data_IF_356438903929
#
_entry.id   IF_356438903929
#
_cell.length_a   1.000
_cell.length_b   1.000
_cell.length_c   1.000
_cell.angle_alpha   90.00
_cell.angle_beta   90.00
_cell.angle_gamma   90.00
#
_symmetry.space_group_name_H-M   'P 1'
#
loop_
_entity.id
_entity.type
_entity.pdbx_description
1 polymer ?
#
# COMPACT_ATOMS: atom_id res chain seq x y z
N UNK A 1 8.70 -7.28 -13.12
CA UNK A 1 7.58 -6.53 -13.77
C UNK A 1 8.02 -5.44 -13.05
N UNK A 2 8.00 -4.28 -13.87
CA UNK A 2 8.25 -2.96 -13.43
C UNK A 2 7.18 -2.39 -13.04
N UNK A 3 6.93 -1.97 -11.86
CA UNK A 3 5.66 -1.08 -11.15
C UNK A 3 5.09 0.27 -11.87
N UNK A 4 4.59 0.31 -12.39
CA UNK A 4 4.33 2.12 -12.98
C UNK A 4 3.53 2.79 -11.45
N UNK A 5 3.80 4.06 -12.44
CA UNK A 5 3.49 5.10 -10.96
C UNK A 5 1.94 5.89 -11.57
N UNK A 6 1.50 5.25 -10.15
CA UNK A 6 -0.28 5.17 -9.96
C UNK A 6 -0.64 6.88 -10.78
N UNK A 7 -0.67 7.35 -11.42
CA UNK A 7 -0.93 8.85 -11.77
C UNK A 7 -2.08 9.17 -12.26
N UNK A 8 -2.98 7.91 -12.70
CA UNK A 8 -4.34 8.09 -13.46
C UNK A 8 -5.23 7.23 -12.42
N UNK A 9 -6.46 7.56 -12.72
CA UNK A 9 -7.37 6.40 -12.02
C UNK A 9 -8.04 4.95 -12.63
N UNK A 10 -8.24 3.94 -11.87
CA UNK A 10 -8.41 2.87 -12.33
C UNK A 10 -9.25 3.28 -13.58
N UNK A 11 -8.69 1.99 -14.34
CA UNK A 11 -9.80 1.96 -15.64
C UNK A 11 -10.28 0.05 -15.40
N UNK A 12 -11.78 0.13 -15.33
CA UNK A 12 -12.44 -0.78 -15.59
C UNK A 12 -13.12 -1.37 -16.50
N UNK A 13 -12.87 -0.78 -17.75
CA UNK A 13 -12.93 -0.99 -19.26
C UNK A 13 -12.40 -1.96 -19.91
N UNK A 14 -11.22 -2.07 -19.24
CA UNK A 14 -10.02 -3.27 -19.64
C UNK A 14 -9.93 -4.16 -18.94
N UNK A 15 -10.00 -5.45 -19.61
CA UNK A 15 -10.06 -6.68 -18.89
C UNK A 15 -8.05 -7.22 -18.22
N UNK A 16 -7.53 -6.31 -19.32
CA UNK A 16 -5.82 -6.62 -18.89
C UNK A 16 -5.39 -5.80 -18.22
N UNK A 17 -5.47 -4.45 -18.03
CA UNK A 17 -5.41 -3.46 -16.82
C UNK A 17 -5.79 -3.44 -15.92
N UNK A 18 -7.03 -4.34 -15.27
CA UNK A 18 -7.77 -4.70 -14.64
C UNK A 18 -6.60 -6.08 -13.68
N UNK A 19 -6.06 -6.93 -14.66
CA UNK A 19 -5.33 -8.02 -14.03
C UNK A 19 -3.74 -7.48 -13.71
N UNK A 20 -3.31 -6.36 -14.82
CA UNK A 20 -2.29 -5.93 -14.19
C UNK A 20 -1.85 -5.33 -12.95
N UNK A 21 -3.25 -4.67 -12.50
CA UNK A 21 -3.12 -3.30 -11.41
C UNK A 21 -3.67 -4.60 -10.34
N UNK A 22 -4.25 -5.58 -10.28
CA UNK A 22 -4.61 -6.31 -9.67
C UNK A 22 -3.26 -7.56 -9.04
N UNK A 23 -2.41 -7.77 -9.89
CA UNK A 23 -1.23 -8.33 -10.09
C UNK A 23 0.10 -7.90 -9.00
N UNK A 24 -0.44 -6.57 -9.03
CA UNK A 24 1.02 -5.49 -8.66
C UNK A 24 0.42 -5.75 -7.35
N UNK A 25 -0.57 -5.70 -6.54
CA UNK A 25 -1.37 -4.74 -5.51
C UNK A 25 -1.51 -6.28 -4.58
N UNK A 26 -2.10 -7.21 -4.72
CA UNK A 26 -2.09 -8.72 -4.63
C UNK A 26 -1.37 -9.04 -3.32
N UNK A 27 -0.10 -8.63 -3.49
CA UNK A 27 1.25 -9.39 -2.55
C UNK A 27 1.20 -8.40 -2.00
N UNK A 28 1.11 -7.07 -1.62
CA UNK A 28 1.32 -6.11 -0.96
C UNK A 28 0.20 -6.00 0.13
N UNK A 29 -1.40 -6.23 -0.25
CA UNK A 29 -2.13 -6.30 0.71
C UNK A 29 -2.12 -7.85 1.66
N UNK A 30 -1.59 -8.92 0.98
CA UNK A 30 -1.43 -10.26 1.82
C UNK A 30 -0.10 -10.07 2.76
N UNK A 31 0.92 -9.17 2.40
CA UNK A 31 1.93 -9.13 3.62
C UNK A 31 1.69 -8.03 4.54
N UNK A 32 0.41 -7.10 4.32
CA UNK A 32 -0.59 -6.15 5.19
C UNK A 32 0.35 -4.54 5.05
N UNK A 33 1.67 -4.84 3.91
CA UNK A 33 1.65 -3.16 3.41
C UNK A 33 0.63 -2.04 3.13
N UNK A 34 -0.41 -2.30 2.75
CA UNK A 34 -1.44 -1.16 2.91
C UNK A 34 -2.26 -0.74 4.07
N UNK A 35 -1.69 -1.53 4.65
CA UNK A 35 -2.14 -1.17 6.71
C UNK A 35 -1.72 0.11 7.14
N UNK A 36 -2.55 1.08 7.76
CA UNK A 36 -1.18 1.78 8.90
C UNK A 36 -2.71 1.85 9.94
N UNK A 37 -1.57 1.82 11.22
CA UNK A 37 -1.97 2.27 12.47
C UNK A 37 -2.60 3.31 12.84
N UNK A 38 -3.24 4.11 13.91
CA UNK A 38 -3.21 4.88 13.87
C UNK A 38 -2.12 4.89 16.17
N UNK A 39 -1.69 5.84 16.50
CA UNK A 39 -1.18 5.67 17.50
C UNK A 39 -1.53 4.68 18.80
N UNK A 40 -2.97 4.84 18.84
CA UNK A 40 -3.82 3.71 20.10
C UNK A 40 -3.14 1.99 19.10
N UNK A 41 -2.18 1.91 18.58
CA UNK A 41 -2.37 0.67 17.47
C UNK A 41 -3.18 0.41 16.47
N UNK A 42 -4.78 1.42 16.52
CA UNK A 42 -5.83 0.30 15.46
C UNK A 42 -6.03 0.86 14.92
N UNK A 43 -6.04 -0.62 13.77
CA UNK A 43 -5.87 -0.34 12.32
C UNK A 43 -6.72 1.07 11.75
N UNK A 44 -6.47 1.65 10.85
CA UNK A 44 -7.57 2.85 9.96
C UNK A 44 -7.64 2.71 8.53
N UNK A 45 -8.65 3.22 8.49
CA UNK A 45 -9.78 2.59 7.28
C UNK A 45 -9.96 1.22 6.79
N UNK A 46 -10.46 0.36 7.47
CA UNK A 46 -10.55 -0.72 7.11
C UNK A 46 -11.52 -1.07 8.38
N UNK A 47 -12.36 -1.93 8.00
CA UNK A 47 -13.90 -2.81 8.69
C UNK A 47 -13.40 -4.27 8.63
N UNK A 48 -14.17 -5.17 9.72
CA UNK A 48 -13.84 -6.67 9.59
C UNK A 48 -14.78 -6.80 8.30
N UNK A 49 -16.09 -6.22 7.65
CA UNK A 49 -16.74 -6.05 6.70
C UNK A 49 -15.92 -6.53 5.58
N UNK A 50 -15.31 -4.94 5.62
CA UNK A 50 -14.45 -4.87 4.24
C UNK A 50 -13.36 -5.54 4.05
N UNK A 51 -12.72 -5.84 5.19
CA UNK A 51 -12.08 -7.03 4.81
C UNK A 51 -12.43 -8.73 4.18
N UNK A 52 -13.35 -8.99 4.78
CA UNK A 52 -14.04 -10.20 4.49
C UNK A 52 -14.11 -10.25 2.99
N UNK A 53 -15.26 -9.11 2.62
CA UNK A 53 -15.63 -8.79 1.51
C UNK A 53 -13.88 -8.83 0.22
N UNK A 54 -12.68 -8.22 0.85
CA UNK A 54 -11.63 -7.69 0.17
C UNK A 54 -11.28 -9.72 -0.33
N UNK A 55 -11.18 -10.26 0.61
CA UNK A 55 -10.51 -12.05 0.97
C UNK A 55 -11.33 -12.69 0.31
N UNK A 56 -12.73 -12.31 0.33
CA UNK A 56 -13.95 -13.21 -0.76
C UNK A 56 -13.43 -12.92 -1.96
N UNK A 57 -13.32 -11.58 -2.41
CA UNK A 57 -12.94 -11.41 -3.61
C UNK A 57 -11.57 -12.01 -4.41
N UNK A 58 -10.32 -11.90 -3.28
CA UNK A 58 -9.50 -12.79 -3.74
C UNK A 58 -9.43 -14.35 -3.88
N UNK A 59 -10.56 -14.80 -2.95
CA UNK A 59 -10.83 -16.40 -3.29
C UNK A 59 -12.10 -16.88 -4.45
N UNK A 60 -12.17 -15.99 -4.86
CA UNK A 60 -13.10 -15.71 -6.12
C UNK A 60 -11.89 -16.37 -7.68
N UNK A 61 -10.92 -15.41 -7.40
CA UNK A 61 -9.93 -15.58 -8.07
C UNK A 61 -8.98 -17.13 -8.01
N UNK A 62 -8.85 -18.14 -7.01
CA UNK A 62 -8.77 -19.19 -6.60
C UNK A 62 -9.38 -20.61 -7.39
N UNK A 63 -8.08 -21.39 -7.86
CA UNK A 63 -8.96 -22.70 -7.78
C UNK A 63 -9.66 -23.07 -6.96
N UNK A 64 -9.63 -23.40 -5.66
CA UNK A 64 -10.16 -23.16 -4.40
C UNK A 64 -11.85 -22.61 -4.37
N UNK A 65 -11.76 -21.11 -4.73
CA UNK A 65 -12.74 -20.39 -5.28
C UNK A 65 -13.71 -21.11 -6.01
N UNK A 66 -13.23 -21.63 -7.05
CA UNK A 66 -14.18 -22.75 -7.89
C UNK A 66 -14.93 -23.80 -7.17
N UNK A 67 -14.34 -24.55 -6.34
CA UNK A 67 -14.81 -25.46 -5.64
C UNK A 67 -16.21 -25.10 -4.50
N UNK A 68 -15.95 -23.44 -3.90
CA UNK A 68 -16.91 -23.32 -2.79
C UNK A 68 -16.39 -24.06 -1.36
N UNK A 69 -15.59 -24.44 -1.47
CA UNK A 69 -14.95 -25.10 -0.08
C UNK A 69 -13.85 -23.79 1.04
N UNK A 70 -14.75 -23.30 1.84
CA UNK A 70 -14.43 -22.09 2.79
C UNK A 70 -13.99 -22.61 4.24
N UNK A 71 -12.88 -23.08 4.40
CA UNK A 71 -11.67 -23.59 5.43
C UNK A 71 -11.18 -22.50 6.40
N UNK A 72 -10.69 -22.81 7.60
CA UNK A 72 -10.13 -21.81 8.41
C UNK A 72 -8.59 -21.45 8.23
N UNK A 73 -8.51 -22.56 7.06
CA UNK A 73 -6.72 -22.13 6.63
C UNK A 73 -6.90 -21.34 5.05
N UNK A 74 -7.84 -21.30 4.09
CA UNK A 74 -8.48 -20.64 3.50
C UNK A 74 -8.71 -19.04 4.18
N UNK A 75 -8.86 -18.68 5.32
CA UNK A 75 -9.91 -17.38 5.36
C UNK A 75 -7.68 -17.18 6.36
N UNK A 76 -7.28 -17.69 6.99
CA UNK A 76 -5.79 -17.47 7.21
C UNK A 76 -5.11 -17.14 6.41
N UNK A 77 -4.89 -17.85 4.73
CA UNK A 77 -4.25 -17.19 4.05
C UNK A 77 -4.54 -16.09 3.28
N UNK A 78 -5.96 -15.69 3.06
CA UNK A 78 -6.42 -14.38 2.47
C UNK A 78 -6.65 -13.17 3.57
N UNK A 79 -6.46 -13.55 4.82
CA UNK A 79 -6.57 -12.17 5.67
C UNK A 79 -5.56 -11.97 6.42
N UNK A 80 -4.89 -10.50 6.29
CA UNK A 80 -3.51 -9.99 6.19
C UNK A 80 -3.35 -10.62 7.92
N UNK A 81 -1.98 -11.11 8.25
CA UNK A 81 -1.32 -11.60 9.79
C UNK A 81 -1.36 -9.71 10.62
N UNK A 82 -1.42 -8.69 10.16
CA UNK A 82 -1.40 -7.60 10.89
C UNK A 82 -2.85 -7.05 11.32
N UNK A 83 -4.03 -8.12 10.31
CA UNK A 83 -5.88 -7.65 11.12
C UNK A 83 -6.06 -8.66 11.88
N UNK A 84 -5.80 -10.01 11.72
CA UNK A 84 -5.58 -10.96 13.28
C UNK A 84 -5.05 -10.45 14.35
N UNK A 85 -3.60 -9.47 14.63
CA UNK A 85 -3.06 -9.13 15.85
C UNK A 85 -3.83 -8.19 16.09
N UNK A 86 -4.53 -7.56 14.98
CA UNK A 86 -5.24 -5.93 15.77
C UNK A 86 -6.81 -6.52 16.00
N UNK A 87 -7.44 -7.26 15.68
CA UNK A 87 -9.01 -7.11 15.96
C UNK A 87 -8.93 -8.81 16.44
N UNK A 88 -9.43 -8.49 17.85
CA UNK A 88 -9.16 -9.60 18.82
C UNK A 88 -10.97 -10.26 18.27
N UNK A 89 -10.92 -11.09 16.74
CA UNK A 89 -11.78 -11.85 16.48
C UNK A 89 -11.44 -13.40 16.04
N UNK A 90 -11.73 -14.57 16.33
CA UNK A 90 -11.66 -15.35 16.05
C UNK A 90 -11.67 -15.87 14.34
N UNK A 91 -10.89 -16.89 14.13
CA UNK A 91 -10.81 -17.84 12.81
C UNK A 91 -12.53 -17.84 12.44
N UNK A 92 -12.99 -18.77 13.36
CA UNK A 92 -13.96 -18.93 13.39
C UNK A 92 -15.20 -18.00 12.85
N UNK A 93 -15.25 -17.01 13.76
CA UNK A 93 -15.92 -15.61 13.25
C UNK A 93 -16.11 -14.82 12.35
N UNK A 94 -14.50 -14.96 11.33
CA UNK A 94 -13.98 -14.40 10.05
C UNK A 94 -14.46 -15.63 8.70
N UNK A 95 -14.52 -16.99 9.04
CA UNK A 95 -15.10 -17.61 8.09
C UNK A 95 -16.89 -17.25 7.80
N UNK A 96 -17.32 -17.16 9.24
CA UNK A 96 -18.88 -16.48 9.22
C UNK A 96 -19.13 -15.35 8.10
N UNK A 97 -18.09 -14.51 8.72
CA UNK A 97 -18.24 -13.20 7.65
C UNK A 97 -17.94 -13.35 6.40
N UNK A 98 -16.49 -14.07 6.21
CA UNK A 98 -16.67 -14.85 4.50
C UNK A 98 -17.53 -14.85 3.68
N UNK A 99 -18.33 -16.70 4.77
CA UNK A 99 -19.60 -17.00 4.39
C UNK A 99 -20.61 -15.87 3.49
N UNK A 100 -21.04 -15.16 4.90
CA UNK A 100 -21.87 -13.83 4.41
C UNK A 100 -21.67 -12.89 2.88
N UNK A 101 -20.25 -12.68 3.15
CA UNK A 101 -19.39 -11.70 1.98
C UNK A 101 -19.86 -12.23 0.64
N UNK A 102 -19.41 -13.95 0.64
CA UNK A 102 -19.36 -14.61 -0.61
C UNK A 102 -20.82 -14.71 -1.16
N UNK A 103 -21.88 -15.16 -0.40
CA UNK A 103 -23.44 -14.86 -0.52
C UNK A 103 -23.81 -13.52 -1.51
N UNK A 104 -23.23 -12.69 -0.36
CA UNK A 104 -23.74 -11.06 -0.71
C UNK A 104 -23.25 -11.04 -2.40
N UNK A 105 -21.81 -11.46 -3.10
CA UNK A 105 -20.95 -11.10 -4.14
C UNK A 105 -21.95 -11.96 -4.83
N UNK A 106 -21.94 -13.39 -4.82
CA UNK A 106 -22.27 -14.02 -5.70
C UNK A 106 -21.45 -15.18 -5.56
N UNK A 107 -20.87 -16.82 -5.96
CA UNK A 107 -19.90 -17.53 -6.61
C UNK A 107 -19.61 -17.24 -7.47
N UNK A 108 -21.15 -17.24 -8.56
CA UNK A 108 -20.98 -17.29 -9.85
C UNK A 108 -19.90 -15.88 -10.82
N UNK A 109 -19.29 -15.01 -9.93
CA UNK A 109 -19.28 -13.85 -10.20
C UNK A 109 -17.69 -14.26 -11.36
N UNK A 110 -18.01 -13.16 -12.33
CA UNK A 110 -16.36 -13.46 -13.28
C UNK A 110 -15.13 -12.54 -12.64
N UNK A 111 -14.22 -13.63 -12.68
CA UNK A 111 -13.13 -13.78 -12.05
C UNK A 111 -12.48 -11.89 -11.96
N UNK A 112 -12.19 -11.32 -13.54
CA UNK A 112 -12.31 -10.04 -14.20
C UNK A 112 -13.40 -8.98 -13.03
N UNK A 113 -14.23 -9.32 -12.90
CA UNK A 113 -14.97 -8.48 -12.03
C UNK A 113 -14.57 -8.56 -10.56
N UNK A 114 -14.20 -10.08 -10.20
CA UNK A 114 -13.90 -10.14 -8.73
C UNK A 114 -12.87 -9.29 -8.51
N UNK A 115 -11.78 -9.31 -9.44
CA UNK A 115 -10.24 -8.53 -9.43
C UNK A 115 -10.46 -6.43 -9.09
N UNK A 116 -11.37 -6.59 -10.46
CA UNK A 116 -12.03 -4.74 -10.30
C UNK A 116 -12.77 -4.83 -8.76
N UNK A 117 -13.64 -5.60 -8.24
CA UNK A 117 -14.14 -5.56 -6.92
C UNK A 117 -13.66 -5.07 -5.68
N UNK A 118 -12.24 -6.17 -6.00
CA UNK A 118 -10.68 -6.11 -4.97
C UNK A 118 -10.20 -4.74 -5.31
N UNK A 119 -9.82 -4.19 -6.26
CA UNK A 119 -9.29 -3.15 -6.95
C UNK A 119 -10.16 -1.67 -6.59
N UNK A 120 -11.29 -1.71 -7.02
CA UNK A 120 -12.37 -0.54 -6.23
C UNK A 120 -12.45 -0.52 -4.75
N UNK A 121 -12.19 -1.76 -4.23
CA UNK A 121 -12.36 -1.40 -2.66
C UNK A 121 -11.33 -1.18 -2.40
N UNK A 122 -10.65 -1.30 -2.52
CA UNK A 122 -9.02 -0.56 -2.09
C UNK A 122 -8.33 1.00 -2.59
N UNK A 123 -8.84 1.27 -3.37
CA UNK A 123 -8.87 2.56 -4.19
C UNK A 123 -9.12 3.57 -3.46
N UNK A 124 -9.04 3.71 -2.09
CA UNK A 124 -9.84 4.88 -1.20
C UNK A 124 -8.59 4.46 0.07
N UNK A 125 -7.60 3.75 -0.29
CA UNK A 125 -7.02 3.11 1.04
C UNK A 125 -5.40 4.02 0.98
N UNK A 126 -5.01 4.45 2.05
CA UNK A 126 -4.07 5.98 2.00
C UNK A 126 -2.74 5.18 1.73
N UNK A 127 -2.53 4.19 1.41
CA UNK A 127 -1.33 3.35 1.06
C UNK A 127 -1.57 2.87 -0.63
N UNK A 128 -2.55 2.91 -1.32
CA UNK A 128 -2.91 2.57 -2.52
C UNK A 128 -2.63 2.97 -3.40
N UNK A 129 -1.71 2.51 -4.58
CA UNK A 129 -0.64 2.81 -5.52
C UNK A 129 0.80 3.39 -5.09
N UNK A 130 0.97 3.10 -3.50
CA UNK A 130 2.18 3.50 -3.08
C UNK A 130 3.07 2.71 -3.14
N UNK A 131 4.50 2.23 -4.12
CA UNK A 131 5.74 2.00 -3.62
C UNK A 131 6.30 1.47 -2.36
N UNK A 132 6.37 0.61 -1.26
CA UNK A 132 6.93 0.19 -0.34
C UNK A 132 8.64 -0.18 -0.64
N UNK A 133 9.52 0.28 0.33
CA UNK A 133 10.59 0.67 0.27
C UNK A 133 11.21 0.39 1.72
N UNK A 134 11.63 -1.00 1.80
CA UNK A 134 11.85 -1.66 3.20
C UNK A 134 13.94 -0.97 3.27
N UNK A 135 13.85 0.01 4.82
CA UNK A 135 14.59 0.94 4.36
C UNK A 135 15.63 -0.56 6.02
N UNK A 136 17.02 -0.31 5.75
CA UNK A 136 18.15 -0.91 6.93
C UNK A 136 18.26 -0.01 8.19
N UNK A 137 17.93 1.46 7.49
CA UNK A 137 18.22 2.49 8.87
C UNK A 137 17.95 3.45 8.38
N UNK A 138 17.70 4.50 8.98
CA UNK A 138 16.87 6.03 8.77
C UNK A 138 17.58 7.07 9.48
N UNK A 139 18.45 7.66 9.25
CA UNK A 139 18.60 8.93 9.58
C UNK A 139 17.63 10.39 9.79
N UNK A 140 17.40 10.87 10.70
CA UNK A 140 16.63 12.39 10.86
C UNK A 140 17.86 13.37 11.74
N UNK A 141 18.20 14.53 10.57
CA UNK A 141 19.34 15.07 10.91
C UNK A 141 20.58 14.14 12.32
N UNK A 142 20.87 13.16 11.24
CA UNK A 142 22.07 12.22 11.88
C UNK A 142 21.55 11.80 13.42
N UNK A 143 20.40 11.32 13.49
CA UNK A 143 19.88 10.77 14.91
C UNK A 143 18.79 9.62 14.12
N UNK A 144 19.18 8.43 14.77
CA UNK A 144 18.78 6.91 13.93
C UNK A 144 17.31 6.94 14.69
N UNK A 145 16.31 6.85 13.86
CA UNK A 145 14.77 6.65 13.72
C UNK A 145 14.91 5.27 14.07
N UNK A 146 13.65 4.59 14.56
CA UNK A 146 13.29 2.93 14.36
C UNK A 146 13.10 2.20 13.12
N UNK A 147 13.72 1.32 12.60
CA UNK A 147 13.25 0.64 11.36
C UNK A 147 11.93 1.22 11.54
N UNK A 148 12.08 1.38 9.82
CA UNK A 148 10.94 1.66 9.29
C UNK A 148 10.77 1.19 7.37
N UNK A 149 9.40 1.45 6.83
CA UNK A 149 9.79 1.27 5.30
C UNK A 149 9.56 2.87 4.82
N UNK A 150 10.11 3.34 3.60
CA UNK A 150 9.78 4.26 2.81
C UNK A 150 8.43 3.87 1.63
N UNK A 151 7.42 4.56 1.71
CA UNK A 151 6.34 4.71 0.78
C UNK A 151 6.34 5.47 0.21
N UNK A 152 6.32 5.78 -1.08
CA UNK A 152 6.31 6.51 -2.27
C UNK A 152 5.41 6.51 -3.38
N UNK A 153 4.14 7.56 -3.43
CA UNK A 153 3.16 7.53 -3.97
C UNK A 153 2.93 8.60 -4.65
N UNK A 154 1.71 8.63 -5.23
CA UNK A 154 1.23 10.00 -6.16
C UNK A 154 1.05 11.11 -5.08
N UNK A 155 0.83 11.21 -3.88
CA UNK A 155 0.31 12.11 -2.61
C UNK A 155 1.84 12.68 -2.15
N UNK A 156 2.80 11.76 -2.23
CA UNK A 156 4.21 12.22 -1.71
C UNK A 156 4.41 11.02 -0.95
N UNK A 157 5.56 11.28 -0.32
CA UNK A 157 6.45 10.56 0.68
C UNK A 157 5.61 10.07 1.83
N UNK A 158 5.89 8.66 2.73
CA UNK A 158 5.44 8.45 3.74
C UNK A 158 6.46 7.30 4.41
N UNK A 159 6.83 7.85 5.72
CA UNK A 159 7.79 6.93 6.48
C UNK A 159 7.11 6.21 7.31
N UNK A 160 6.79 4.94 7.43
CA UNK A 160 6.48 3.98 8.37
C UNK A 160 6.78 3.00 9.28
N UNK A 161 6.39 2.63 10.71
CA UNK A 161 7.56 2.25 11.48
C UNK A 161 7.16 0.88 11.30
N UNK A 162 8.11 0.06 10.94
CA UNK A 162 7.85 -1.25 10.71
C UNK A 162 7.02 -2.45 11.81
N UNK A 163 6.95 -2.31 12.76
CA UNK A 163 6.51 -2.65 13.95
C UNK A 163 4.82 -2.41 13.92
N UNK A 164 5.42 -0.95 14.42
CA UNK A 164 2.91 -0.79 14.43
C UNK A 164 2.96 0.11 12.95
N UNK A 165 3.43 -0.14 12.13
CA UNK A 165 2.48 0.51 11.21
C UNK A 165 2.10 1.61 11.08
N UNK A 166 2.29 2.28 12.10
CA UNK A 166 2.00 3.62 12.32
C UNK A 166 3.05 4.70 11.76
N UNK A 167 2.81 5.68 10.46
CA UNK A 167 3.04 6.95 9.25
C UNK A 167 3.58 7.49 10.19
N UNK A 168 5.17 7.40 10.55
CA UNK A 168 6.11 8.79 11.97
C UNK A 168 6.14 10.29 10.79
N UNK A 169 5.92 10.31 9.50
CA UNK A 169 6.25 11.09 8.85
C UNK A 169 6.05 10.99 7.41
N UNK A 170 5.44 12.00 6.67
CA UNK A 170 4.77 11.91 5.76
C UNK A 170 5.09 13.36 4.99
N UNK A 171 5.33 13.91 3.62
CA UNK A 171 5.85 14.47 2.95
C UNK A 171 5.22 14.72 1.36
N UNK A 172 4.23 15.77 1.55
CA UNK A 172 4.41 16.14 -0.12
C UNK A 172 5.46 16.82 -0.77
N UNK A 173 5.21 16.42 -2.52
CA UNK A 173 6.27 17.24 -2.99
C UNK A 173 6.72 18.51 -3.24
N UNK A 174 5.79 19.36 -2.99
CA UNK A 174 6.44 20.58 -2.46
C UNK A 174 7.15 20.80 -1.42
N UNK A 175 7.28 19.51 -0.44
CA UNK A 175 7.82 20.08 0.70
C UNK A 175 9.29 19.51 0.63
N UNK A 176 9.60 18.60 -0.48
CA UNK A 176 10.64 17.81 -1.00
C UNK A 176 11.40 18.75 -1.48
N UNK A 177 12.87 19.49 -0.89
CA UNK A 177 13.61 20.28 -1.56
C UNK A 177 14.74 19.35 -2.41
N UNK A 178 15.41 18.00 -2.24
CA UNK A 178 16.17 17.73 -2.84
C UNK A 178 15.86 16.11 -2.52
N UNK A 179 16.44 14.59 -3.44
CA UNK A 179 16.48 13.50 -2.63
C UNK A 179 17.53 13.15 -3.69
N UNK A 180 18.99 13.11 -3.17
CA UNK A 180 20.12 12.50 -3.96
C UNK A 180 20.45 11.12 -3.26
N UNK A 181 20.97 10.72 -4.08
CA UNK A 181 21.78 8.94 -3.81
C UNK A 181 23.38 9.45 -3.47
N UNK A 182 23.65 8.82 -2.21
CA UNK A 182 25.08 8.90 -2.16
C UNK A 182 26.02 8.11 -3.07
N UNK A 183 27.53 8.70 -3.07
CA UNK A 183 28.30 7.66 -3.66
C UNK A 183 28.51 6.39 -3.36
N UNK A 184 28.04 5.08 -4.01
CA UNK A 184 28.00 4.04 -3.64
C UNK A 184 26.84 3.53 -3.37
N UNK A 185 25.38 4.71 -4.11
CA UNK A 185 24.24 3.68 -4.23
C UNK A 185 23.28 2.94 -3.49
N UNK A 186 24.05 2.92 -1.92
CA UNK A 186 22.96 1.60 -0.54
C UNK A 186 21.99 2.83 0.07
N UNK A 187 22.67 4.65 -0.02
CA UNK A 187 21.92 4.96 0.74
C UNK A 187 21.42 6.39 -0.21
N UNK A 188 20.55 7.06 -0.04
CA UNK A 188 20.08 8.51 -0.08
C UNK A 188 19.54 9.72 0.88
N UNK A 189 19.99 10.44 0.57
CA UNK A 189 19.93 11.67 1.62
C UNK A 189 18.06 12.44 1.17
N UNK A 190 17.53 12.65 1.63
CA UNK A 190 15.93 13.57 1.32
C UNK A 190 16.05 15.05 2.23
N UNK A 191 16.14 15.85 1.24
CA UNK A 191 16.04 17.19 2.24
C UNK A 191 14.47 17.37 2.02
N UNK A 192 13.96 17.95 3.53
CA UNK A 192 12.43 18.18 3.71
C UNK A 192 12.56 19.55 4.18
N UNK A 193 11.42 20.67 3.25
CA UNK A 193 10.89 21.78 4.43
C UNK A 193 9.88 21.32 5.12
N UNK A 194 9.74 21.70 6.62
CA UNK A 194 8.52 21.06 7.19
C UNK A 194 8.92 22.06 8.42
N UNK A 195 7.85 22.72 9.15
CA UNK A 195 7.73 23.50 10.19
C UNK A 195 8.81 24.69 10.32
N UNK A 196 9.27 25.32 9.15
CA UNK A 196 9.84 26.54 9.01
C UNK A 196 11.36 25.89 9.05
N UNK A 197 11.46 24.59 9.33
CA UNK A 197 13.03 24.39 9.07
C UNK A 197 13.27 23.13 7.58
N UNK A 198 14.15 23.30 7.66
CA UNK A 198 15.09 22.16 6.53
C UNK A 198 15.98 20.99 7.55
N UNK A 199 15.22 19.69 7.06
CA UNK A 199 15.33 18.59 8.07
C UNK A 199 16.00 17.78 6.68
N UNK A 200 17.49 17.38 7.31
CA UNK A 200 17.66 15.88 6.37
C UNK A 200 17.64 14.44 6.85
N UNK A 201 16.99 13.80 5.91
CA UNK A 201 16.86 12.60 6.34
C UNK A 201 17.72 11.47 5.43
N UNK A 202 18.36 10.93 6.00
CA UNK A 202 19.31 9.80 5.53
C UNK A 202 19.31 8.28 5.34
N UNK A 203 18.79 7.81 4.27
CA UNK A 203 17.59 6.65 4.23
C UNK A 203 18.88 5.71 3.34
N UNK A 204 19.39 4.62 4.47
CA UNK A 204 20.20 3.09 4.05
C UNK A 204 19.24 2.12 3.28
N UNK A 205 19.46 1.85 2.39
CA UNK A 205 18.47 0.68 1.39
C UNK A 205 19.23 0.55 0.15
N UNK A 206 19.10 -0.29 -0.47
CA UNK A 206 19.80 -0.84 -1.76
C UNK A 206 19.06 -0.69 -2.81
N UNK A 207 18.02 0.13 -2.89
CA UNK A 207 16.98 0.47 -3.38
C UNK A 207 17.19 1.94 -3.95
N UNK A 208 17.78 2.60 -3.00
CA UNK A 208 18.35 3.79 -2.89
C UNK A 208 17.91 4.51 -4.31
N UNK A 209 18.96 4.38 -6.01
CA UNK A 209 18.48 4.71 -7.11
C UNK A 209 17.32 4.92 -7.33
N UNK A 210 16.38 3.53 -6.96
CA UNK A 210 15.02 3.51 -7.34
C UNK A 210 13.96 4.38 -6.93
N UNK A 211 14.45 4.49 -5.71
CA UNK A 211 13.40 5.73 -4.78
C UNK A 211 13.89 7.19 -5.28
N UNK A 212 15.05 7.36 -5.15
CA UNK A 212 15.76 8.84 -6.05
C UNK A 212 14.84 8.74 -6.85
N UNK A 213 14.46 7.68 -7.93
CA UNK A 213 13.91 7.86 -9.54
C UNK A 213 12.65 8.41 -9.27
N UNK A 214 12.27 7.44 -8.65
CA UNK A 214 10.73 7.55 -8.02
C UNK A 214 9.82 9.04 -7.80
N UNK A 215 11.17 9.48 -6.51
CA UNK A 215 10.51 10.40 -5.97
C UNK A 215 10.74 11.62 -7.99
N UNK A 216 11.72 11.71 -8.18
CA UNK A 216 12.01 12.74 -9.06
C UNK A 216 10.43 12.52 -10.31
N UNK A 217 10.54 11.28 -10.49
CA UNK A 217 9.27 11.20 -11.50
C UNK A 217 7.66 11.61 -11.00
N UNK A 218 7.41 11.34 -9.93
CA UNK A 218 6.52 11.94 -9.30
C UNK A 218 6.18 13.65 -8.95
N UNK A 219 7.23 13.75 -9.01
CA UNK A 219 7.91 15.42 -9.06
C UNK A 219 7.17 16.23 -9.82
N UNK A 220 7.89 15.53 -11.19
CA UNK A 220 7.75 16.53 -12.63
C UNK A 220 6.03 15.84 -12.67
N UNK A 221 5.49 15.21 -12.44
CA UNK A 221 4.32 14.52 -13.22
C UNK A 221 3.04 15.67 -12.02
N UNK A 222 3.85 15.99 -10.57
CA UNK A 222 2.52 16.57 -9.84
C UNK A 222 2.62 17.76 -10.72
N UNK A 223 3.33 18.32 -10.48
CA UNK A 223 3.53 19.72 -11.08
C UNK A 223 3.31 20.13 -12.79
N UNK A 224 3.04 19.24 -13.60
CA UNK A 224 2.58 18.69 -14.71
C UNK A 224 0.92 19.01 -14.78
N UNK A 225 0.37 18.02 -13.64
CA UNK A 225 -0.82 18.36 -13.21
C UNK A 225 -1.54 19.04 -12.71
N UNK A 226 -0.89 20.31 -11.63
CA UNK A 226 -0.96 21.41 -11.52
C UNK A 226 -1.13 22.79 -12.23
N UNK A 227 -0.41 22.70 -13.45
CA UNK A 227 -0.52 23.52 -14.40
C UNK A 227 -1.39 22.81 -15.11
N UNK A 228 -1.68 22.02 -15.79
CA UNK A 228 -3.45 21.88 -16.30
C UNK A 228 -4.77 21.77 -15.66
N UNK A 229 -4.51 22.06 -14.24
CA UNK A 229 -5.37 21.86 -13.56
C UNK A 229 -5.70 23.77 -13.43
N UNK A 230 -4.82 24.54 -13.46
CA UNK A 230 -5.10 26.11 -13.00
C UNK A 230 -5.19 26.70 -14.44
N UNK A 231 -5.17 25.81 -15.74
CA UNK A 231 -5.86 26.67 -17.17
C UNK A 231 -7.30 26.33 -17.59
#
# INVERSE_FOLDING_TARGET
MKRNTWMYPLRFDDSSYIEMMYSQIIHDYLDGLLFTKNLNGELRNCTPDQISKLAVCIYLTTEEGMRNDITTHTVESLVPSVVFRSWSISTQCWVEKFKSQLERIGPDIRITHAKALFLKSLSNWPLFGYTMFRLKCVLRNRKEMKPSYLAVGKEGVKLIEEKSSVVVDEWSYNMIIDANVHIGAKSMEMLVYKRKATLAYDFLTDESSTIARLVSQYTVAVNKYEELSNC
#
